data_IF_698229807870
#
_entry.id   IF_698229807870
#
_cell.length_a   1.000
_cell.length_b   1.000
_cell.length_c   1.000
_cell.angle_alpha   90.00
_cell.angle_beta   90.00
_cell.angle_gamma   90.00
#
_symmetry.space_group_name_H-M   'P 1'
#
loop_
_entity.id
_entity.type
_entity.pdbx_description
1 polymer ?
#
# COMPACT_ATOMS: atom_id res chain seq x y z
N UNK A 1 -13.35 -10.12 -24.96
CA UNK A 1 -12.96 -9.56 -23.90
C UNK A 1 -13.48 -8.50 -23.01
N UNK A 2 -14.20 -8.69 -21.73
CA UNK A 2 -14.47 -7.42 -21.12
C UNK A 2 -13.30 -6.45 -20.72
N UNK A 3 -12.84 -5.53 -21.10
CA UNK A 3 -11.38 -4.71 -20.45
C UNK A 3 -11.59 -4.31 -19.07
N UNK A 4 -10.84 -4.33 -18.13
CA UNK A 4 -10.33 -3.73 -16.86
C UNK A 4 -10.77 -2.41 -16.70
N UNK A 5 -11.90 -1.84 -16.11
CA UNK A 5 -12.51 0.06 -16.36
C UNK A 5 -10.84 0.20 -15.73
N UNK A 6 -10.56 1.64 -16.35
CA UNK A 6 -9.60 2.41 -15.91
C UNK A 6 -9.48 2.86 -14.30
N UNK A 7 -10.69 3.34 -13.92
CA UNK A 7 -10.65 3.28 -12.72
C UNK A 7 -10.18 2.39 -11.60
N UNK A 8 -10.27 1.13 -11.54
CA UNK A 8 -9.87 -0.12 -11.54
C UNK A 8 -8.03 0.12 -11.37
N UNK A 9 -7.88 0.22 -12.55
CA UNK A 9 -6.23 0.62 -12.74
C UNK A 9 -5.74 1.46 -11.60
N UNK A 10 -6.42 2.92 -11.65
CA UNK A 10 -5.93 3.84 -11.32
C UNK A 10 -5.58 3.63 -9.54
N UNK A 11 -6.98 2.97 -8.86
CA UNK A 11 -7.02 2.52 -7.66
C UNK A 11 -5.44 1.79 -7.42
N UNK A 12 -4.72 0.60 -8.42
CA UNK A 12 -3.68 -0.37 -7.75
C UNK A 12 -2.30 0.48 -7.94
N UNK A 13 -2.28 1.81 -9.23
CA UNK A 13 -1.79 2.57 -9.06
C UNK A 13 -1.63 3.52 -7.63
N UNK A 14 -2.62 3.59 -7.20
CA UNK A 14 -2.84 4.34 -5.45
C UNK A 14 -1.81 3.39 -4.36
N UNK A 15 -2.37 2.09 -4.75
CA UNK A 15 -1.48 1.16 -3.82
C UNK A 15 -0.50 0.83 -4.11
N UNK A 16 0.56 1.06 -5.46
CA UNK A 16 1.66 1.01 -5.67
C UNK A 16 2.67 2.77 -4.74
N UNK A 17 1.41 3.62 -5.29
CA UNK A 17 2.47 4.90 -4.84
C UNK A 17 2.53 5.24 -3.06
N UNK A 18 1.77 4.53 -2.61
CA UNK A 18 1.97 4.19 -1.49
C UNK A 18 2.66 3.99 -0.78
N UNK A 19 3.16 2.63 -1.43
CA UNK A 19 4.68 1.93 -1.13
C UNK A 19 5.93 2.75 -1.22
N UNK A 20 5.82 3.15 -3.11
CA UNK A 20 7.19 3.56 -4.19
C UNK A 20 7.51 4.96 -3.19
N UNK A 21 6.23 6.16 -3.13
CA UNK A 21 6.98 7.58 -2.72
C UNK A 21 7.31 7.19 -1.67
N UNK A 22 6.88 6.64 -0.26
CA UNK A 22 7.86 6.72 0.82
C UNK A 22 8.94 6.17 0.57
N UNK A 23 9.14 5.13 0.20
CA UNK A 23 10.56 4.17 -0.26
C UNK A 23 11.22 5.16 -0.68
N UNK A 24 10.79 5.91 -1.85
CA UNK A 24 11.52 7.07 -2.97
C UNK A 24 12.14 8.31 -2.36
N UNK A 25 11.16 8.52 -1.10
CA UNK A 25 11.58 9.95 0.16
C UNK A 25 12.81 9.71 0.73
N UNK A 26 12.35 8.43 1.58
CA UNK A 26 13.06 7.95 2.25
C UNK A 26 14.82 6.90 2.41
N UNK A 27 14.63 6.64 1.11
CA UNK A 27 15.91 5.74 0.38
C UNK A 27 17.58 6.75 0.94
N UNK A 28 17.78 6.04 2.22
CA UNK A 28 18.36 6.89 2.95
C UNK A 28 19.67 5.42 2.45
N UNK A 29 20.76 5.63 2.34
CA UNK A 29 21.91 4.51 2.79
C UNK A 29 22.06 4.79 3.92
N UNK A 30 21.33 4.77 4.99
CA UNK A 30 22.01 4.69 6.45
C UNK A 30 22.69 2.66 6.59
N UNK A 31 23.24 2.47 7.31
CA UNK A 31 23.96 1.33 8.03
C UNK A 31 23.23 0.63 8.92
N UNK A 32 21.82 1.24 9.01
CA UNK A 32 21.39 0.34 10.38
C UNK A 32 20.39 -0.87 9.25
N UNK A 33 21.30 -2.20 9.84
CA UNK A 33 19.52 -2.98 9.11
C UNK A 33 18.46 -3.15 8.84
N UNK A 34 17.72 -2.49 10.14
CA UNK A 34 16.36 -2.55 10.32
C UNK A 34 16.28 -1.74 9.19
N UNK A 35 16.71 -0.31 8.84
CA UNK A 35 16.39 0.71 7.61
C UNK A 35 15.72 -0.11 6.40
N UNK A 36 17.00 -0.76 5.92
CA UNK A 36 16.92 -2.01 4.75
C UNK A 36 15.97 -2.99 4.55
N UNK A 37 15.48 -3.63 6.03
CA UNK A 37 14.48 -4.49 6.17
C UNK A 37 13.10 -3.80 5.81
N UNK A 38 12.83 -2.57 6.22
CA UNK A 38 11.61 -2.00 6.17
C UNK A 38 11.55 -1.49 4.62
N UNK A 39 13.17 -0.82 3.86
CA UNK A 39 13.06 -0.98 2.69
C UNK A 39 12.61 -1.83 1.86
N UNK A 40 13.20 -2.82 2.35
CA UNK A 40 12.99 -4.10 1.40
C UNK A 40 11.20 -4.28 1.26
N UNK A 41 10.77 -4.58 2.44
CA UNK A 41 9.35 -4.92 2.61
C UNK A 41 8.33 -3.86 1.59
N UNK A 42 8.84 -2.50 2.08
CA UNK A 42 8.29 -1.56 0.89
C UNK A 42 7.89 -1.71 -0.42
N UNK A 43 9.51 -1.98 -0.81
CA UNK A 43 9.89 -2.23 -2.53
C UNK A 43 8.97 -3.63 -2.64
N UNK A 44 9.14 -4.68 -2.27
CA UNK A 44 8.36 -5.68 -2.22
C UNK A 44 6.25 -5.72 -2.42
N UNK A 45 6.26 -4.96 -1.37
CA UNK A 45 4.55 -4.32 -1.30
C UNK A 45 4.19 -3.49 -2.74
N UNK A 46 5.04 -2.63 -2.54
CA UNK A 46 4.82 -1.97 -3.83
C UNK A 46 5.03 -2.85 -5.30
N UNK A 47 5.70 -4.19 -5.34
CA UNK A 47 5.99 -5.04 -6.34
C UNK A 47 5.00 -5.68 -6.54
N UNK A 48 4.12 -6.25 -5.77
CA UNK A 48 2.72 -7.09 -4.93
C UNK A 48 1.81 -6.31 -5.56
N UNK A 49 1.88 -5.21 -4.73
CA UNK A 49 0.79 -4.49 -5.50
C UNK A 49 0.44 -3.48 -7.13
N UNK A 50 2.01 -3.82 -7.38
CA UNK A 50 1.91 -3.61 -9.35
C UNK A 50 1.34 -4.82 -10.00
N UNK A 51 1.62 -6.12 -9.74
CA UNK A 51 1.33 -7.56 -10.19
C UNK A 51 -0.14 -7.49 -11.23
N UNK A 52 -1.20 -7.22 -10.15
CA UNK A 52 -2.74 -6.84 -10.67
C UNK A 52 -2.62 -6.49 -12.69
N UNK A 53 -1.54 -4.73 -12.46
CA UNK A 53 -1.46 -3.75 -14.08
C UNK A 53 -1.37 -4.90 -15.00
N UNK A 54 -0.46 -6.06 -14.58
CA UNK A 54 0.13 -6.81 -16.03
C UNK A 54 -1.50 -7.86 -16.24
N UNK A 55 -2.43 -7.54 -15.88
CA UNK A 55 -3.78 -8.69 -16.25
C UNK A 55 -4.67 -7.49 -16.99
N UNK A 56 -4.99 -8.01 -18.04
CA UNK A 56 -6.11 -7.27 -19.19
C UNK A 56 -7.24 -8.07 -18.46
N UNK A 57 -7.66 -9.39 -18.14
CA UNK A 57 -9.16 -9.98 -17.76
C UNK A 57 -9.44 -9.38 -16.64
N UNK A 58 -10.52 -9.38 -16.40
CA UNK A 58 -11.21 -8.78 -15.10
C UNK A 58 -10.98 -10.05 -14.06
N UNK A 59 -11.15 -11.14 -14.45
CA UNK A 59 -11.55 -12.13 -13.01
C UNK A 59 -9.56 -12.18 -12.47
N UNK A 60 -8.76 -12.44 -13.65
CA UNK A 60 -7.00 -12.30 -12.99
C UNK A 60 -6.49 -11.19 -12.80
N UNK A 61 -7.45 -10.50 -12.93
CA UNK A 61 -6.92 -8.72 -12.37
C UNK A 61 -7.49 -8.83 -11.10
N UNK A 62 -8.41 -9.34 -10.51
CA UNK A 62 -9.35 -9.21 -9.24
C UNK A 62 -8.38 -10.42 -8.11
N UNK A 63 -8.16 -11.77 -8.87
CA UNK A 63 -7.60 -13.13 -7.82
C UNK A 63 -5.78 -12.03 -7.96
N UNK A 64 -5.63 -11.44 -8.72
CA UNK A 64 -4.10 -10.46 -8.78
C UNK A 64 -3.88 -9.04 -7.22
N UNK A 65 -5.62 -8.73 -7.63
CA UNK A 65 -5.88 -7.69 -6.21
C UNK A 65 -6.00 -8.43 -4.69
N UNK A 66 -6.36 -9.61 -4.56
CA UNK A 66 -6.86 -10.05 -3.70
C UNK A 66 -5.58 -10.76 -3.19
N UNK A 67 -4.58 -11.22 -4.00
CA UNK A 67 -3.22 -12.06 -3.58
C UNK A 67 -2.18 -10.91 -3.04
N UNK A 68 -2.31 -9.71 -4.45
CA UNK A 68 -1.41 -8.20 -3.92
C UNK A 68 -1.51 -8.19 -2.32
N UNK A 69 -2.89 -7.77 -1.88
CA UNK A 69 -3.64 -7.92 -0.60
C UNK A 69 -3.18 -8.84 0.68
N UNK A 70 -3.20 -9.85 0.52
CA UNK A 70 -2.87 -10.96 1.12
C UNK A 70 -0.91 -10.89 1.07
N UNK A 71 -0.25 -10.42 0.44
CA UNK A 71 0.70 -10.62 0.21
C UNK A 71 1.17 -9.25 1.00
N UNK A 72 0.71 -7.76 0.85
CA UNK A 72 0.83 -7.19 1.86
C UNK A 72 0.71 -7.09 3.52
N UNK A 73 -0.39 -7.61 3.51
CA UNK A 73 -0.82 -8.02 4.95
C UNK A 73 0.42 -9.65 5.69
N UNK A 74 0.84 -10.01 5.06
CA UNK A 74 1.85 -11.30 5.26
C UNK A 74 2.91 -10.68 5.55
N UNK A 75 3.55 -9.74 4.52
CA UNK A 75 4.77 -8.97 4.90
C UNK A 75 4.58 -7.96 6.07
N UNK A 76 3.69 -7.21 6.30
CA UNK A 76 3.96 -6.20 7.06
C UNK A 76 2.82 -6.43 8.72
N UNK A 77 2.11 -7.29 8.72
CA UNK A 77 2.11 -8.28 9.85
C UNK A 77 2.73 -8.51 11.35
N UNK A 78 3.90 -9.35 10.26
CA UNK A 78 5.37 -9.56 11.16
C UNK A 78 5.96 -7.75 11.75
N UNK A 79 6.33 -6.91 10.51
CA UNK A 79 7.00 -5.87 10.64
C UNK A 79 5.95 -5.09 11.70
N UNK A 80 4.83 -5.30 11.42
CA UNK A 80 4.07 -4.13 12.65
C UNK A 80 3.67 -4.96 13.84
N UNK A 81 4.11 -6.13 14.43
CA UNK A 81 3.95 -6.82 15.31
C UNK A 81 5.38 -6.52 16.21
N UNK A 82 6.70 -6.58 15.30
CA UNK A 82 7.43 -5.89 15.72
C UNK A 82 8.04 -4.54 16.08
N UNK A 83 7.44 -3.90 15.50
CA UNK A 83 6.84 -2.35 15.35
C UNK A 83 5.80 -2.14 16.95
N UNK A 84 4.99 -2.72 17.06
CA UNK A 84 4.58 -2.84 18.18
C UNK A 84 5.41 -2.83 19.73
N UNK A 85 5.81 -3.86 19.80
CA UNK A 85 7.33 -4.13 20.77
C UNK A 85 7.71 -3.26 20.83
N UNK A 86 8.59 -2.49 19.76
CA UNK A 86 9.15 -1.24 19.88
C UNK A 86 8.98 -0.69 20.45
N UNK A 87 7.42 -0.20 19.78
CA UNK A 87 6.87 1.37 20.35
C UNK A 87 6.68 1.26 21.95
N UNK A 88 5.95 0.40 22.51
CA UNK A 88 6.04 -0.26 23.85
C UNK A 88 7.01 0.20 24.60
N UNK A 89 8.21 -0.38 23.98
CA UNK A 89 9.63 -0.44 25.01
C UNK A 89 10.20 0.87 24.77
N UNK A 90 10.22 1.30 23.77
CA UNK A 90 11.01 2.66 23.10
C UNK A 90 10.00 4.48 23.08
N UNK A 91 8.69 3.80 23.00
CA UNK A 91 7.98 4.99 23.34
C UNK A 91 7.53 5.73 21.60
N UNK A 92 8.02 4.90 20.39
CA UNK A 92 8.25 5.20 18.85
C UNK A 92 7.08 4.85 18.57
N UNK A 93 5.61 5.24 18.88
CA UNK A 93 4.46 5.68 18.30
C UNK A 93 4.25 6.18 17.44
N UNK A 94 4.70 7.09 16.74
CA UNK A 94 4.66 8.01 15.21
C UNK A 94 5.16 7.00 14.19
N UNK A 95 6.36 6.19 14.47
CA UNK A 95 6.70 5.18 13.08
C UNK A 95 5.70 3.81 13.19
N UNK A 96 5.15 2.99 14.60
CA UNK A 96 3.96 2.78 14.05
C UNK A 96 2.69 2.73 13.49
N UNK A 97 2.54 3.97 13.54
CA UNK A 97 1.13 4.21 13.29
C UNK A 97 1.45 4.89 11.37
N UNK A 98 2.57 5.48 11.41
CA UNK A 98 2.63 5.91 10.02
C UNK A 98 2.96 4.48 8.87
N UNK A 99 3.78 3.80 9.10
CA UNK A 99 3.62 2.24 8.42
C UNK A 99 1.97 1.48 8.51
N UNK A 100 1.58 1.51 9.54
CA UNK A 100 0.31 0.97 9.39
C UNK A 100 -0.68 1.51 8.86
N UNK A 101 -0.66 2.90 8.57
CA UNK A 101 -1.14 3.57 7.57
C UNK A 101 -1.05 3.52 6.34
N UNK A 102 0.29 3.56 5.98
CA UNK A 102 0.47 2.37 4.62
C UNK A 102 -0.22 0.89 4.72
N UNK A 103 0.21 -0.23 4.70
CA UNK A 103 -0.31 -0.92 5.12
C UNK A 103 -1.91 -0.80 5.03
N UNK A 104 -2.62 -0.49 5.36
CA UNK A 104 -3.65 0.48 5.63
C UNK A 104 -4.31 0.76 4.28
N UNK A 105 -4.03 1.50 3.98
CA UNK A 105 -4.06 2.62 2.50
C UNK A 105 -4.21 1.47 1.61
N UNK A 106 -2.92 0.99 1.24
CA UNK A 106 -2.90 0.47 0.33
C UNK A 106 -3.72 -1.00 0.05
N UNK A 107 -3.98 -1.61 0.96
CA UNK A 107 -4.86 -2.73 1.33
C UNK A 107 -6.26 -2.42 0.97
N UNK A 108 -6.86 -0.87 1.42
CA UNK A 108 -7.91 -0.20 1.03
C UNK A 108 -8.22 -0.05 -0.50
N UNK A 109 -6.84 0.36 -0.80
CA UNK A 109 -6.76 0.14 -2.19
C UNK A 109 -7.09 -0.45 -3.66
N UNK A 110 -6.39 -1.18 -3.15
CA UNK A 110 -6.21 -2.79 -3.73
C UNK A 110 -8.30 -3.27 -3.93
N UNK A 111 -8.79 -3.41 -2.06
CA UNK A 111 -10.18 -3.85 -2.08
C UNK A 111 -10.94 -2.91 -3.29
N UNK A 112 -10.64 -1.75 -3.38
CA UNK A 112 -11.22 -0.75 -4.24
C UNK A 112 -10.94 -1.57 -5.94
N UNK A 113 -9.99 -1.29 -6.06
CA UNK A 113 -9.45 -1.93 -7.07
C UNK A 113 -10.09 -3.40 -7.70
N UNK A 114 -10.56 -4.17 -6.55
CA UNK A 114 -11.05 -5.51 -6.66
C UNK A 114 -12.41 -5.53 -6.88
N UNK A 115 -13.34 -4.50 -6.22
CA UNK A 115 -14.27 -3.81 -6.78
C UNK A 115 -15.31 -3.02 -7.58
N UNK A 116 -13.99 -2.35 -8.16
CA UNK A 116 -14.00 -1.73 -9.73
C UNK A 116 -14.11 -2.16 -10.63
N UNK A 117 -13.34 -3.41 -10.61
CA UNK A 117 -12.88 -4.24 -11.54
C UNK A 117 -14.47 -5.18 -11.45
N UNK A 118 -15.54 -5.82 -10.41
CA UNK A 118 -17.09 -6.20 -11.19
C UNK A 118 -17.47 -5.20 -11.91
N UNK A 119 -17.33 -4.21 -11.98
CA UNK A 119 -17.92 -3.48 -13.24
C UNK A 119 -18.14 -1.83 -13.19
N UNK A 120 -18.63 -0.96 -13.79
CA UNK A 120 -18.32 0.61 -13.82
C UNK A 120 -19.14 1.23 -12.81
N UNK A 121 -20.40 0.63 -12.46
CA UNK A 121 -21.26 0.96 -10.86
C UNK A 121 -21.27 0.33 -9.55
N UNK A 122 -20.18 -0.93 -9.87
CA UNK A 122 -19.67 -0.97 -7.76
C UNK A 122 -18.53 -0.52 -7.70
N UNK A 123 -18.39 -0.70 -6.40
CA UNK A 123 -17.14 -0.23 -5.78
C UNK A 123 -17.23 1.09 -5.40
N UNK A 124 -18.05 1.67 -5.72
CA UNK A 124 -17.99 3.60 -5.04
C UNK A 124 -17.96 3.27 -3.91
N UNK A 125 -18.13 3.32 -2.72
CA UNK A 125 -17.73 3.51 -1.39
C UNK A 125 -16.41 3.62 -1.37
N UNK A 126 -15.91 1.56 -1.62
CA UNK A 126 -14.83 0.99 -1.26
C UNK A 126 -13.78 2.32 -2.19
N UNK A 127 -13.69 2.38 -3.35
CA UNK A 127 -13.28 3.97 -4.33
C UNK A 127 -13.19 4.81 -3.22
N UNK A 128 -13.81 5.56 -2.94
CA UNK A 128 -14.07 6.99 -1.76
C UNK A 128 -13.53 6.51 -0.59
N UNK A 129 -12.74 5.33 -0.06
CA UNK A 129 -12.14 5.11 0.80
C UNK A 129 -10.60 5.14 0.48
N UNK A 130 -10.44 4.12 -0.43
CA UNK A 130 -9.20 3.79 -1.06
C UNK A 130 -8.38 5.12 -1.73
N UNK A 131 -9.00 5.91 -2.70
CA UNK A 131 -8.78 7.04 -2.92
C UNK A 131 -8.62 8.25 -1.15
N UNK A 132 -9.26 7.84 -0.64
CA UNK A 132 -8.99 9.70 0.63
C UNK A 132 -8.00 8.58 1.30
N UNK A 133 -7.70 7.31 1.47
CA UNK A 133 -6.35 6.48 2.52
C UNK A 133 -5.49 6.81 1.59
N UNK A 134 -5.16 6.68 0.47
CA UNK A 134 -4.17 7.32 -0.23
C UNK A 134 -3.96 8.17 -0.10
N UNK A 135 -4.04 9.16 -0.28
CA UNK A 135 -4.01 10.67 -0.39
C UNK A 135 -3.57 10.95 0.79
N UNK A 136 -4.34 10.60 1.59
CA UNK A 136 -3.66 10.77 3.73
C UNK A 136 -2.39 10.68 4.13
N UNK A 137 -2.15 9.01 3.20
CA UNK A 137 -1.29 8.42 3.40
C UNK A 137 0.13 9.35 2.91
N UNK A 138 -0.27 9.37 1.48
CA UNK A 138 1.13 9.91 0.75
C UNK A 138 1.35 11.38 1.49
N UNK A 139 0.00 11.87 1.77
CA UNK A 139 0.30 13.54 2.69
C UNK A 139 0.97 13.55 3.62
N UNK A 140 0.82 12.50 4.62
CA UNK A 140 1.45 12.30 5.83
C UNK A 140 2.94 11.91 5.52
N UNK A 141 3.23 11.19 4.60
CA UNK A 141 4.86 10.91 4.18
C UNK A 141 5.53 12.28 3.21
N UNK A 142 4.66 12.84 2.82
CA UNK A 142 4.78 14.25 2.00
C UNK A 142 5.25 15.16 3.36
N UNK A 143 4.58 15.25 4.48
CA UNK A 143 5.42 16.07 5.86
C UNK A 143 6.28 15.47 6.45
N UNK A 144 6.18 14.08 6.62
CA UNK A 144 7.64 13.80 7.14
C UNK A 144 8.69 14.20 6.10
N UNK A 145 8.78 14.10 4.95
CA UNK A 145 10.17 14.31 4.15
C UNK A 145 10.30 15.70 3.83
N UNK A 146 9.24 16.33 4.45
CA UNK A 146 9.70 18.17 4.40
C UNK A 146 10.22 18.27 5.85
N UNK A 147 10.29 17.73 6.79
CA UNK A 147 10.75 17.76 7.99
C UNK A 147 9.64 18.89 9.01
N UNK A 148 8.12 18.74 8.45
CA UNK A 148 7.50 19.47 9.51
C UNK A 148 6.95 18.54 11.08
#
# INVERSE_FOLDING_TARGET
MVLVPTSARRLVGVAVAVFAVPLLLTFRPSGVIWSHVVQGVELLSAAGCAAPLCFRDRKRFRVACAAGGAVVASLWTPALLLGLLAALALGDWGWLLTHLALSGAAIAALIAAFERAKGADHGRPAAAIGWAAGALSLGAWACVALGA
#
